data_IF_648124889502
#
_entry.id   IF_648124889502
#
_cell.length_a   1.000
_cell.length_b   1.000
_cell.length_c   1.000
_cell.angle_alpha   90.00
_cell.angle_beta   90.00
_cell.angle_gamma   90.00
#
_symmetry.space_group_name_H-M   'P 1'
#
loop_
_entity.id
_entity.type
_entity.pdbx_description
1 polymer ?
#
# COMPACT_ATOMS: atom_id res chain seq x y z
N UNK A 1 -3.38 61.54 5.14
CA UNK A 1 -2.63 60.07 5.09
C UNK A 1 -4.02 59.56 5.08
N UNK A 2 -4.37 59.08 4.18
CA UNK A 2 -5.71 58.34 3.41
C UNK A 2 -5.96 57.23 4.39
N UNK A 3 -7.18 57.14 4.79
CA UNK A 3 -7.49 55.86 5.60
C UNK A 3 -8.02 54.52 4.22
N UNK A 4 -7.22 54.15 3.91
CA UNK A 4 -7.69 52.63 2.80
C UNK A 4 -8.33 51.53 3.73
N UNK A 5 -9.47 51.51 3.53
CA UNK A 5 -10.89 50.95 4.02
C UNK A 5 -10.98 49.73 3.23
N UNK A 6 -10.18 48.25 3.12
CA UNK A 6 -10.68 47.33 2.61
C UNK A 6 -11.37 45.91 3.05
N UNK A 7 -12.54 45.96 2.53
CA UNK A 7 -13.74 44.67 3.27
C UNK A 7 -12.80 43.66 3.73
N UNK A 8 -13.04 42.93 4.91
CA UNK A 8 -13.36 41.65 5.07
C UNK A 8 -14.30 40.96 4.35
N UNK A 9 -13.89 40.61 3.35
CA UNK A 9 -15.09 39.30 2.90
C UNK A 9 -14.92 37.89 3.65
N UNK A 10 -15.44 37.74 4.52
CA UNK A 10 -16.35 36.41 4.96
C UNK A 10 -16.68 35.81 3.92
N UNK A 11 -15.98 34.92 3.00
CA UNK A 11 -16.61 33.92 2.60
C UNK A 11 -16.89 32.94 3.11
N UNK A 12 -18.47 33.40 3.42
CA UNK A 12 -19.33 32.30 4.40
C UNK A 12 -20.11 31.27 3.06
N UNK A 13 -18.62 30.70 2.84
CA UNK A 13 -18.85 29.27 1.98
C UNK A 13 -19.96 27.81 2.75
N UNK A 14 -21.18 28.64 2.51
CA UNK A 14 -22.17 27.58 2.78
C UNK A 14 -21.98 26.62 2.12
N UNK A 15 -21.81 25.64 3.37
CA UNK A 15 -21.70 24.15 2.95
C UNK A 15 -22.89 23.85 2.31
N UNK A 16 -23.22 23.83 0.87
CA UNK A 16 -24.23 23.43 0.06
C UNK A 16 -23.86 21.49 -0.03
N UNK A 17 -24.65 21.45 1.33
CA UNK A 17 -25.10 19.70 0.97
C UNK A 17 -25.69 19.23 -0.24
N UNK A 18 -25.11 18.59 -1.07
CA UNK A 18 -25.61 17.98 -1.94
C UNK A 18 -27.21 18.10 -1.45
N UNK A 19 -28.41 18.72 -2.12
CA UNK A 19 -29.76 18.25 -1.82
C UNK A 19 -29.94 16.68 -1.67
N UNK A 20 -31.12 16.06 -0.89
CA UNK A 20 -31.24 15.01 -0.25
C UNK A 20 -31.60 13.85 -2.00
N UNK A 21 -31.65 14.38 -2.79
CA UNK A 21 -31.81 13.64 -4.36
C UNK A 21 -30.37 13.52 -5.16
N UNK A 22 -28.98 13.65 -4.90
CA UNK A 22 -27.54 13.80 -5.22
C UNK A 22 -27.81 12.45 -5.84
N UNK A 23 -28.18 11.76 -5.42
CA UNK A 23 -27.88 10.09 -6.00
C UNK A 23 -28.69 10.01 -7.26
N UNK A 24 -29.76 10.41 -7.40
CA UNK A 24 -31.10 10.58 -8.87
C UNK A 24 -30.02 10.97 -9.96
N UNK A 25 -29.47 12.28 -9.80
CA UNK A 25 -28.86 12.95 -10.98
C UNK A 25 -27.61 11.99 -11.37
N UNK A 26 -27.15 11.19 -10.43
CA UNK A 26 -25.94 10.74 -11.50
C UNK A 26 -26.55 9.37 -11.88
N UNK A 27 -27.73 9.02 -11.65
CA UNK A 27 -28.17 7.69 -12.12
C UNK A 27 -29.45 7.62 -13.14
N UNK A 28 -29.01 7.76 -14.75
CA UNK A 28 -30.10 8.13 -15.24
C UNK A 28 -30.79 6.58 -15.54
N UNK A 29 -30.68 5.31 -14.56
CA UNK A 29 -31.81 4.42 -15.09
C UNK A 29 -31.94 3.99 -13.84
N UNK A 30 -32.18 4.72 -12.44
CA UNK A 30 -32.51 3.95 -11.62
C UNK A 30 -34.62 4.73 -10.89
N UNK A 31 -34.95 5.51 -11.66
CA UNK A 31 -36.15 5.70 -11.72
C UNK A 31 -37.75 4.70 -12.34
N UNK A 32 -37.01 3.59 -13.24
CA UNK A 32 -37.92 2.22 -13.46
C UNK A 32 -38.03 1.40 -12.33
N UNK A 33 -37.43 0.87 -11.41
CA UNK A 33 -37.22 -0.31 -10.53
C UNK A 33 -38.38 0.26 -8.91
N UNK A 34 -38.67 1.65 -8.67
CA UNK A 34 -39.43 1.59 -7.57
C UNK A 34 -40.40 2.02 -7.85
N UNK A 35 -41.60 2.10 -8.71
CA UNK A 35 -42.49 2.18 -9.31
C UNK A 35 -43.72 1.09 -8.81
N UNK A 36 -43.24 -0.21 -9.37
CA UNK A 36 -44.00 -0.96 -8.88
C UNK A 36 -44.41 -1.31 -7.65
N UNK A 37 -43.46 -1.59 -6.70
CA UNK A 37 -43.69 -1.44 -5.12
C UNK A 37 -44.69 -0.81 -4.10
N UNK A 38 -44.95 0.54 -4.83
CA UNK A 38 -45.78 1.38 -3.64
C UNK A 38 -47.20 0.98 -4.07
N UNK A 39 -47.42 0.64 -5.29
CA UNK A 39 -48.97 0.27 -5.38
C UNK A 39 -49.42 -1.10 -4.66
N UNK A 40 -48.45 -1.86 -4.60
CA UNK A 40 -48.66 -3.34 -3.75
C UNK A 40 -49.06 -3.18 -2.61
N UNK A 41 -47.63 -2.55 -2.10
CA UNK A 41 -48.12 -2.14 -0.21
C UNK A 41 -49.35 -1.22 -0.08
N UNK A 42 -49.74 -0.08 -0.78
CA UNK A 42 -50.82 0.13 -0.01
C UNK A 42 -52.44 -0.91 -0.75
N UNK A 43 -52.18 -2.07 -1.57
CA UNK A 43 -53.42 -2.82 -1.60
C UNK A 43 -53.58 -3.72 -0.57
N UNK A 44 -52.42 -4.35 0.12
CA UNK A 44 -52.31 -5.05 1.36
C UNK A 44 -52.59 -4.60 2.40
N UNK A 45 -52.32 -3.37 2.87
CA UNK A 45 -53.21 -2.08 3.99
C UNK A 45 -54.16 -2.29 3.93
N UNK A 46 -55.00 -1.96 2.93
CA UNK A 46 -56.54 -2.12 2.65
C UNK A 46 -57.26 -3.32 2.82
N UNK A 47 -56.59 -3.97 2.72
CA UNK A 47 -57.65 -5.28 2.95
C UNK A 47 -57.72 -6.73 4.39
N UNK A 48 -56.67 -5.67 5.35
CA UNK A 48 -56.85 -5.91 6.94
C UNK A 48 -57.82 -5.32 7.37
N UNK A 49 -58.10 -4.65 7.31
CA UNK A 49 -59.41 -3.66 7.35
C UNK A 49 -60.68 -3.47 7.85
N UNK A 50 -61.24 -5.03 7.35
CA UNK A 50 -62.54 -5.18 6.87
C UNK A 50 -62.77 -7.02 7.06
N UNK A 51 -62.67 -7.00 8.28
CA UNK A 51 -63.06 -8.35 9.05
C UNK A 51 -63.40 -8.30 10.29
N UNK A 52 -64.91 -8.78 10.69
CA UNK A 52 -64.98 -8.92 12.01
C UNK A 52 -65.31 -9.97 12.37
N UNK A 53 -64.70 -9.75 13.98
CA UNK A 53 -64.99 -10.84 14.72
C UNK A 53 -66.35 -11.91 15.27
N UNK A 54 -66.05 -12.73 14.54
CA UNK A 54 -67.35 -14.17 15.37
C UNK A 54 -66.16 -15.70 15.54
N UNK A 55 -66.57 -15.81 16.63
CA UNK A 55 -65.51 -17.30 16.81
C UNK A 55 -66.64 -18.40 16.78
N UNK A 56 -66.26 -19.34 16.06
CA UNK A 56 -67.12 -20.54 16.26
C UNK A 56 -66.06 -21.71 16.39
N UNK A 57 -65.95 -22.55 17.52
CA UNK A 57 -65.04 -24.08 18.05
C UNK A 57 -65.38 -24.58 16.91
N UNK A 58 -63.94 -25.80 16.79
CA UNK A 58 -63.49 -27.45 16.21
C UNK A 58 -64.06 -27.88 15.29
N UNK A 59 -63.47 -28.34 14.18
CA UNK A 59 -62.49 -29.43 14.72
C UNK A 59 -61.37 -29.45 13.15
N UNK A 60 -60.26 -30.64 14.22
CA UNK A 60 -58.66 -30.77 13.64
C UNK A 60 -59.21 -31.05 12.26
N UNK A 61 -58.47 -30.54 11.09
CA UNK A 61 -58.54 -31.42 9.86
C UNK A 61 -57.33 -30.74 9.41
N UNK A 62 -56.03 -31.19 8.94
CA UNK A 62 -55.30 -31.59 7.70
C UNK A 62 -54.37 -30.18 7.81
N UNK A 63 -53.46 -30.16 8.24
CA UNK A 63 -52.09 -29.44 7.33
C UNK A 63 -51.99 -29.60 6.29
N UNK A 64 -52.08 -29.06 5.56
CA UNK A 64 -51.74 -28.80 4.10
C UNK A 64 -49.48 -28.89 4.40
N UNK A 65 -49.20 -30.51 3.90
CA UNK A 65 -48.33 -31.05 4.06
C UNK A 65 -47.43 -30.11 3.02
N UNK A 66 -46.42 -28.72 3.25
CA UNK A 66 -45.82 -27.94 1.96
C UNK A 66 -44.67 -29.01 1.74
N UNK A 67 -44.78 -30.35 1.73
CA UNK A 67 -43.00 -30.88 1.02
C UNK A 67 -43.72 -31.66 -0.40
N UNK A 68 -44.37 -31.19 -1.20
CA UNK A 68 -44.93 -31.60 -2.37
C UNK A 68 -43.89 -30.55 -3.49
N UNK A 69 -43.40 -29.92 -3.39
CA UNK A 69 -42.78 -28.95 -4.24
C UNK A 69 -41.18 -29.69 -5.08
N UNK A 70 -40.94 -30.71 -4.98
CA UNK A 70 -39.43 -31.12 -5.00
C UNK A 70 -39.71 -32.50 -5.48
N UNK A 71 -40.08 -33.07 -6.18
CA UNK A 71 -39.84 -34.31 -6.76
C UNK A 71 -38.04 -34.68 -7.21
N UNK A 72 -37.61 -34.89 -6.06
CA UNK A 72 -35.77 -35.56 -6.23
C UNK A 72 -36.11 -36.54 -6.97
N UNK A 73 -35.84 -36.69 -8.23
CA UNK A 73 -35.70 -37.65 -9.16
C UNK A 73 -34.13 -38.69 -8.57
N UNK A 74 -34.74 -40.03 -7.57
CA UNK A 74 -33.77 -40.88 -7.55
C UNK A 74 -33.12 -41.20 -8.74
N UNK A 75 -31.55 -41.35 -8.21
CA UNK A 75 -30.87 -41.68 -9.47
C UNK A 75 -30.53 -42.98 -10.11
N UNK A 76 -31.68 -43.99 -10.08
CA UNK A 76 -31.43 -45.00 -10.35
C UNK A 76 -32.32 -44.88 -11.63
N UNK A 77 -31.91 -44.89 -12.85
CA UNK A 77 -32.78 -44.98 -14.25
C UNK A 77 -31.91 -44.24 -14.88
N UNK A 78 -29.93 -44.49 -15.25
CA UNK A 78 -29.11 -43.88 -15.84
C UNK A 78 -29.15 -44.84 -16.87
N UNK A 79 -29.75 -45.09 -18.00
CA UNK A 79 -29.65 -46.14 -19.31
C UNK A 79 -27.99 -46.02 -19.27
N UNK A 80 -27.55 -46.99 -19.83
CA UNK A 80 -26.23 -47.35 -19.60
C UNK A 80 -25.45 -46.67 -20.68
N UNK A 81 -24.27 -45.59 -19.98
CA UNK A 81 -23.77 -44.46 -21.07
C UNK A 81 -22.94 -45.46 -21.89
N UNK A 82 -22.73 -45.55 -23.12
CA UNK A 82 -22.07 -45.73 -24.00
C UNK A 82 -20.76 -45.62 -23.92
N UNK A 83 -19.32 -46.40 -23.18
CA UNK A 83 -18.03 -45.94 -23.15
C UNK A 83 -17.66 -45.42 -24.23
N UNK A 84 -17.83 -43.68 -24.23
CA UNK A 84 -16.94 -43.05 -25.26
C UNK A 84 -16.08 -42.67 -24.59
N UNK A 85 -14.72 -42.76 -24.60
CA UNK A 85 -13.11 -42.78 -24.64
C UNK A 85 -13.10 -41.19 -24.47
N UNK A 86 -12.33 -40.64 -23.23
CA UNK A 86 -11.57 -39.31 -23.54
C UNK A 86 -12.02 -38.36 -24.27
N UNK A 87 -13.06 -37.75 -24.77
CA UNK A 87 -13.44 -37.25 -25.53
C UNK A 87 -13.60 -35.36 -24.65
N UNK A 88 -11.93 -34.75 -25.55
CA UNK A 88 -11.69 -33.73 -24.74
C UNK A 88 -13.02 -32.55 -24.47
N UNK A 89 -13.72 -32.24 -25.21
CA UNK A 89 -15.17 -31.26 -25.30
C UNK A 89 -16.32 -31.82 -24.25
N UNK A 90 -16.37 -33.04 -23.83
CA UNK A 90 -17.16 -33.70 -23.05
C UNK A 90 -16.35 -33.31 -21.76
N UNK A 91 -15.13 -33.42 -21.25
CA UNK A 91 -14.12 -33.09 -20.00
C UNK A 91 -14.69 -31.25 -19.64
N UNK A 92 -14.11 -30.88 -20.89
CA UNK A 92 -14.21 -29.20 -20.83
C UNK A 92 -16.08 -28.85 -20.34
N UNK A 93 -16.46 -29.51 -20.81
CA UNK A 93 -18.25 -29.11 -20.71
C UNK A 93 -18.54 -29.52 -19.31
N UNK A 94 -17.87 -30.84 -18.60
CA UNK A 94 -18.04 -30.86 -17.64
C UNK A 94 -17.63 -30.10 -15.70
N UNK A 95 -16.26 -29.78 -16.56
CA UNK A 95 -15.50 -28.79 -15.96
C UNK A 95 -15.95 -27.51 -15.78
N UNK A 96 -16.68 -27.02 -16.80
CA UNK A 96 -17.30 -25.65 -17.09
C UNK A 96 -18.58 -25.84 -16.11
N UNK A 97 -19.64 -26.67 -16.42
CA UNK A 97 -20.69 -27.13 -15.08
C UNK A 97 -20.00 -27.08 -13.81
N UNK A 98 -19.46 -27.88 -13.66
CA UNK A 98 -18.54 -27.55 -12.40
C UNK A 98 -17.92 -26.34 -11.73
N UNK A 99 -17.43 -25.58 -12.43
CA UNK A 99 -16.95 -24.51 -11.87
C UNK A 99 -18.31 -23.59 -11.98
N UNK A 100 -19.37 -23.81 -12.45
CA UNK A 100 -20.57 -23.29 -12.46
C UNK A 100 -21.57 -23.00 -11.17
N UNK A 101 -21.35 -24.17 -10.84
CA UNK A 101 -22.17 -24.96 -9.44
C UNK A 101 -21.30 -24.46 -8.57
N UNK A 102 -20.02 -24.41 -8.49
CA UNK A 102 -19.12 -23.85 -7.69
C UNK A 102 -19.11 -22.53 -7.24
N UNK A 103 -19.31 -21.50 -8.47
CA UNK A 103 -19.72 -20.30 -8.43
C UNK A 103 -21.33 -20.30 -8.11
N UNK A 104 -22.13 -20.72 -8.14
CA UNK A 104 -23.39 -20.67 -7.71
C UNK A 104 -23.32 -20.94 -5.99
N UNK A 105 -23.33 -21.96 -5.35
CA UNK A 105 -22.90 -22.51 -3.79
C UNK A 105 -21.98 -21.74 -3.42
N UNK A 106 -20.93 -20.51 -3.98
CA UNK A 106 -19.64 -19.35 -3.50
C UNK A 106 -20.58 -18.01 -3.38
N UNK A 107 -21.47 -18.10 -4.26
CA UNK A 107 -22.42 -16.68 -4.30
C UNK A 107 -23.50 -17.29 -3.37
N UNK A 108 -24.20 -18.21 -3.26
CA UNK A 108 -25.47 -18.79 -1.46
C UNK A 108 -24.98 -18.60 -0.49
N UNK A 109 -23.41 -18.79 -0.26
CA UNK A 109 -22.35 -18.95 0.61
C UNK A 109 -22.44 -17.93 1.21
N UNK A 110 -22.33 -16.99 0.56
CA UNK A 110 -21.70 -15.43 1.07
C UNK A 110 -23.43 -14.65 1.32
N UNK A 111 -23.81 -14.91 0.47
CA UNK A 111 -25.64 -14.40 0.57
C UNK A 111 -25.76 -14.99 2.13
N UNK A 112 -25.72 -15.95 2.31
CA UNK A 112 -26.24 -17.04 3.88
C UNK A 112 -25.43 -16.12 4.64
N UNK A 113 -24.10 -15.77 4.44
CA UNK A 113 -23.01 -15.11 5.57
C UNK A 113 -23.65 -13.55 5.49
N UNK A 114 -23.97 -13.09 4.98
CA UNK A 114 -24.69 -11.85 4.56
C UNK A 114 -25.91 -11.65 5.04
N UNK A 115 -26.89 -12.51 5.47
CA UNK A 115 -27.57 -12.95 6.06
C UNK A 115 -27.90 -12.84 7.24
N UNK A 116 -26.78 -13.94 7.87
CA UNK A 116 -26.54 -13.55 9.01
C UNK A 116 -25.48 -12.35 9.76
N UNK A 117 -24.30 -11.55 9.20
CA UNK A 117 -24.02 -10.61 9.59
C UNK A 117 -25.41 -9.28 9.43
N UNK A 118 -26.74 -9.05 8.78
CA UNK A 118 -27.73 -8.18 8.68
C UNK A 118 -28.07 -8.46 10.07
N UNK A 119 -28.87 -9.91 10.31
CA UNK A 119 -29.25 -10.03 11.66
C UNK A 119 -28.64 -10.15 12.56
N UNK A 120 -27.45 -10.15 12.69
CA UNK A 120 -26.61 -9.68 14.00
C UNK A 120 -26.67 -8.17 14.58
N UNK A 121 -26.37 -7.48 13.39
CA UNK A 121 -26.54 -6.10 13.37
C UNK A 121 -27.58 -5.61 13.94
N UNK A 122 -29.14 -5.84 13.16
CA UNK A 122 -30.31 -5.85 13.35
C UNK A 122 -30.23 -6.01 15.46
N UNK A 123 -29.85 -7.02 15.52
CA UNK A 123 -29.89 -7.46 16.81
C UNK A 123 -29.22 -6.84 17.38
N UNK A 124 -28.14 -6.19 17.34
CA UNK A 124 -27.49 -5.67 18.55
C UNK A 124 -27.92 -3.65 18.08
N UNK A 125 -28.36 -3.34 17.17
CA UNK A 125 -29.26 -2.25 16.84
C UNK A 125 -30.49 -1.94 17.50
N UNK A 126 -31.26 -3.34 17.90
CA UNK A 126 -32.51 -2.99 18.42
C UNK A 126 -31.83 -3.40 19.88
N UNK A 127 -31.04 -3.98 20.55
CA UNK A 127 -30.65 -3.64 21.92
C UNK A 127 -29.97 -2.29 21.92
N UNK A 128 -29.31 -1.66 21.27
CA UNK A 128 -28.90 -0.28 21.51
C UNK A 128 -30.20 0.43 21.71
N UNK A 129 -30.94 0.67 20.83
CA UNK A 129 -32.51 1.32 21.04
C UNK A 129 -33.11 1.34 21.74
N UNK A 130 -33.33 -0.19 22.62
CA UNK A 130 -33.80 -0.34 23.51
C UNK A 130 -33.14 0.59 25.00
N UNK A 131 -31.38 0.35 25.21
CA UNK A 131 -31.04 0.89 25.91
C UNK A 131 -30.82 2.25 25.78
N UNK A 132 -30.70 2.81 24.33
CA UNK A 132 -30.87 4.06 24.12
C UNK A 132 -32.48 4.83 25.05
N UNK A 133 -33.28 4.08 24.86
CA UNK A 133 -35.05 4.93 24.86
C UNK A 133 -34.81 4.42 26.68
N UNK A 134 -34.37 3.27 27.63
CA UNK A 134 -34.19 3.09 28.40
C UNK A 134 -32.95 4.44 29.52
N UNK A 135 -32.01 4.74 29.00
CA UNK A 135 -31.27 6.00 28.87
C UNK A 135 -32.60 7.45 29.35
N UNK A 136 -33.06 7.57 28.08
CA UNK A 136 -33.78 8.55 27.69
C UNK A 136 -34.69 8.56 28.39
N UNK A 137 -35.60 7.42 28.97
CA UNK A 137 -36.56 7.78 29.87
C UNK A 137 -36.56 7.84 31.53
N UNK A 138 -34.80 7.29 31.74
CA UNK A 138 -34.31 8.01 32.84
C UNK A 138 -33.91 9.20 32.96
N UNK A 139 -33.41 9.59 32.15
CA UNK A 139 -33.01 10.95 31.97
C UNK A 139 -34.54 12.08 32.24
N UNK A 140 -35.37 11.98 31.46
CA UNK A 140 -36.96 12.34 31.61
C UNK A 140 -37.23 12.62 33.05
N UNK A 141 -37.49 11.45 33.48
CA UNK A 141 -37.82 11.27 34.97
C UNK A 141 -36.91 11.92 35.44
N UNK A 142 -35.34 11.95 35.62
CA UNK A 142 -34.65 12.74 36.34
C UNK A 142 -34.69 13.99 36.30
N UNK A 143 -35.11 14.50 34.81
CA UNK A 143 -35.58 15.49 34.89
C UNK A 143 -36.57 16.13 35.20
N UNK A 144 -37.50 15.97 34.83
CA UNK A 144 -38.92 16.33 36.09
C UNK A 144 -38.69 15.86 37.50
N UNK A 145 -38.22 14.82 37.86
CA UNK A 145 -38.04 15.34 38.91
C UNK A 145 -37.29 15.64 40.34
N UNK A 146 -35.80 16.40 39.38
CA UNK A 146 -34.74 17.37 39.87
C UNK A 146 -34.90 18.67 39.48
N UNK A 147 -35.65 18.53 38.39
CA UNK A 147 -35.15 20.40 38.12
C UNK A 147 -36.64 20.97 38.06
N UNK A 148 -37.96 20.34 38.24
CA UNK A 148 -38.98 20.42 38.54
C UNK A 148 -39.08 21.89 39.64
N UNK A 149 -39.17 22.79 39.68
CA UNK A 149 -39.32 23.92 40.85
C UNK A 149 -39.81 24.00 41.75
N UNK A 150 -40.18 22.66 42.77
CA UNK A 150 -40.46 22.49 43.92
C UNK A 150 -39.15 23.05 45.02
N UNK A 151 -40.02 23.96 45.99
CA UNK A 151 -39.16 24.86 46.60
C UNK A 151 -38.07 24.02 47.36
N UNK A 152 -36.69 23.65 47.09
CA UNK A 152 -35.79 22.85 48.38
C UNK A 152 -35.54 23.28 49.32
N UNK A 153 -36.21 24.24 49.89
CA UNK A 153 -36.88 24.46 51.28
C UNK A 153 -38.30 23.62 51.96
N UNK A 154 -39.22 23.28 51.20
CA UNK A 154 -40.18 22.81 51.35
C UNK A 154 -39.38 20.77 51.12
N UNK A 155 -38.47 20.42 50.69
CA UNK A 155 -38.12 18.88 50.44
C UNK A 155 -37.79 18.43 51.87
N UNK A 156 -38.01 17.09 52.29
CA UNK A 156 -37.51 16.83 53.10
C UNK A 156 -36.15 16.25 52.91
N UNK A 157 -35.21 16.15 53.99
CA UNK A 157 -33.56 15.71 54.09
C UNK A 157 -33.81 14.34 53.41
N UNK A 158 -34.30 13.52 53.26
CA UNK A 158 -34.80 12.65 52.62
C UNK A 158 -34.45 12.56 51.09
N UNK A 159 -35.78 13.18 50.72
CA UNK A 159 -35.77 13.36 49.33
C UNK A 159 -34.25 14.39 48.48
N UNK A 160 -33.96 15.33 49.52
CA UNK A 160 -32.43 15.94 49.11
C UNK A 160 -31.65 14.88 48.48
N UNK A 161 -31.34 13.83 50.08
CA UNK A 161 -30.36 12.62 50.14
C UNK A 161 -30.43 11.58 48.72
N UNK A 162 -31.66 11.68 48.31
CA UNK A 162 -32.30 10.94 47.37
C UNK A 162 -31.73 11.99 45.62
N UNK A 163 -32.13 12.40 45.57
CA UNK A 163 -31.44 13.54 44.15
C UNK A 163 -30.19 13.64 44.36
N UNK A 164 -29.17 14.00 45.48
CA UNK A 164 -27.71 13.62 45.22
C UNK A 164 -27.37 11.97 44.75
N UNK A 165 -28.23 11.07 45.48
CA UNK A 165 -27.68 9.84 45.00
C UNK A 165 -27.94 9.71 43.32
N UNK A 166 -29.13 10.00 42.63
CA UNK A 166 -29.60 10.28 41.91
C UNK A 166 -28.51 10.55 40.67
N UNK A 167 -27.84 11.75 41.13
CA UNK A 167 -26.93 12.75 40.61
C UNK A 167 -25.80 11.93 40.31
N UNK A 168 -25.39 11.43 41.52
CA UNK A 168 -24.37 10.74 41.83
C UNK A 168 -24.05 9.87 40.45
N UNK A 169 -25.24 8.69 40.14
CA UNK A 169 -25.69 7.64 39.69
C UNK A 169 -25.17 8.07 38.28
N UNK A 170 -25.88 8.79 37.80
CA UNK A 170 -25.48 9.57 36.55
C UNK A 170 -24.42 9.93 36.33
N UNK A 171 -23.76 10.53 37.31
CA UNK A 171 -22.22 10.92 36.73
C UNK A 171 -21.52 9.87 36.34
N UNK A 172 -21.80 8.98 37.35
CA UNK A 172 -21.03 7.65 37.27
C UNK A 172 -21.41 6.97 35.78
N UNK A 173 -22.80 6.69 35.72
CA UNK A 173 -22.76 6.08 34.45
C UNK A 173 -22.57 6.89 32.78
N UNK A 174 -22.11 8.57 33.36
CA UNK A 174 -21.24 8.92 32.23
C UNK A 174 -20.63 9.01 31.84
N UNK A 175 -19.19 8.79 32.94
CA UNK A 175 -18.18 8.59 33.19
C UNK A 175 -17.63 7.26 32.46
N UNK A 176 -18.91 6.15 32.82
CA UNK A 176 -18.33 4.63 32.54
C UNK A 176 -18.28 5.08 30.74
N UNK A 177 -19.77 5.90 30.50
CA UNK A 177 -19.91 5.76 28.51
C UNK A 177 -18.57 6.31 27.96
N UNK A 178 -18.12 7.45 28.61
CA UNK A 178 -17.06 8.15 28.34
C UNK A 178 -15.58 7.20 28.18
N UNK A 179 -15.61 6.29 29.09
CA UNK A 179 -14.43 5.66 29.19
C UNK A 179 -14.79 4.31 28.03
N UNK A 180 -15.64 4.01 28.09
CA UNK A 180 -16.06 2.88 26.41
C UNK A 180 -15.79 3.50 25.35
N UNK A 181 -16.03 4.82 25.55
CA UNK A 181 -15.79 5.64 24.12
C UNK A 181 -14.22 6.07 23.71
N UNK A 182 -13.69 6.18 24.65
CA UNK A 182 -12.21 6.41 24.54
C UNK A 182 -10.98 4.63 24.31
N UNK A 183 -11.93 3.39 25.07
CA UNK A 183 -11.36 2.74 24.95
C UNK A 183 -11.83 2.60 23.12
N UNK A 184 -13.01 2.18 22.52
CA UNK A 184 -13.38 2.24 21.43
C UNK A 184 -12.79 3.40 20.13
N UNK A 185 -12.30 4.36 20.73
CA UNK A 185 -11.48 5.41 19.66
C UNK A 185 -10.17 4.90 19.34
N UNK A 186 -9.44 4.41 21.02
CA UNK A 186 -8.07 3.55 20.84
C UNK A 186 -8.09 2.36 19.81
N UNK A 187 -8.67 1.55 19.91
CA UNK A 187 -9.20 0.26 19.19
C UNK A 187 -9.56 0.39 18.01
N UNK A 188 -10.20 1.63 17.43
CA UNK A 188 -9.77 1.91 16.52
C UNK A 188 -8.85 2.69 15.44
N UNK A 189 -8.01 3.79 16.23
CA UNK A 189 -6.55 4.25 15.88
C UNK A 189 -5.60 3.30 15.60
N UNK A 190 -6.22 1.39 16.72
CA UNK A 190 -4.73 0.85 16.23
C UNK A 190 -5.20 0.21 15.45
N UNK A 191 -6.44 -0.14 14.74
CA UNK A 191 -7.11 -0.81 13.66
C UNK A 191 -6.71 -0.28 12.80
N UNK A 192 -6.36 1.49 12.18
CA UNK A 192 -5.95 2.49 11.17
C UNK A 192 -4.76 1.79 11.07
N UNK A 193 -3.88 2.20 12.18
CA UNK A 193 -2.44 2.09 12.09
C UNK A 193 -1.88 0.66 11.38
N UNK A 194 -2.70 -0.43 11.98
CA UNK A 194 -2.26 -1.99 11.11
C UNK A 194 -2.48 -1.93 9.51
N UNK A 195 -3.93 -1.24 9.04
CA UNK A 195 -4.22 -1.56 8.02
C UNK A 195 -3.30 -0.58 7.35
N UNK A 196 -2.50 0.90 7.74
CA UNK A 196 -1.85 1.85 6.69
C UNK A 196 -0.93 0.83 6.75
N UNK A 197 -0.21 0.33 7.92
CA UNK A 197 1.22 -0.84 7.28
C UNK A 197 0.89 -1.45 6.67
N UNK A 198 -0.19 -1.95 6.82
CA UNK A 198 -0.71 -3.62 5.34
C UNK A 198 -0.73 -2.74 4.00
N UNK A 199 -1.42 -1.61 4.13
CA UNK A 199 -1.12 -1.22 2.52
C UNK A 199 0.56 -0.22 1.80
N UNK A 200 1.33 -0.06 2.92
CA UNK A 200 2.24 0.67 2.62
C UNK A 200 3.22 -0.77 2.28
N UNK A 201 3.40 -1.73 3.01
CA UNK A 201 3.59 -3.54 2.06
C UNK A 201 3.04 -3.52 1.14
N UNK A 202 1.78 -3.75 0.84
CA UNK A 202 0.91 -3.73 -0.10
C UNK A 202 1.79 -3.16 -1.80
N UNK A 203 2.36 -1.65 -1.28
CA UNK A 203 2.46 -0.83 -2.04
C UNK A 203 3.67 -1.06 -2.50
N UNK A 204 5.01 -1.36 -1.20
CA UNK A 204 6.23 -1.95 -1.65
C UNK A 204 6.49 -3.10 -2.68
N UNK A 205 5.24 -4.24 -2.20
CA UNK A 205 5.48 -5.29 -3.05
C UNK A 205 4.79 -4.67 -4.62
N UNK A 206 4.14 -3.66 -4.60
CA UNK A 206 3.57 -3.39 -5.97
C UNK A 206 4.52 -2.91 -6.74
N UNK A 207 5.76 -2.25 -6.01
CA UNK A 207 6.62 -1.99 -6.44
C UNK A 207 7.26 -2.53 -6.88
N UNK A 208 7.89 -3.58 -6.39
CA UNK A 208 9.11 -4.45 -6.51
C UNK A 208 8.43 -5.50 -7.50
N UNK A 209 7.41 -5.85 -7.42
CA UNK A 209 6.65 -6.32 -9.03
C UNK A 209 6.29 -5.60 -10.34
N UNK A 210 6.13 -3.98 -10.37
CA UNK A 210 6.74 -3.30 -11.14
C UNK A 210 8.70 -3.56 -11.52
N UNK A 211 9.56 -3.57 -10.67
CA UNK A 211 10.65 -3.53 -10.99
C UNK A 211 11.12 -4.72 -11.36
N UNK A 212 10.21 -5.33 -11.20
CA UNK A 212 11.01 -7.28 -11.85
C UNK A 212 9.93 -7.68 -13.12
N UNK A 213 9.13 -6.85 -13.02
CA UNK A 213 8.74 -6.31 -15.24
C UNK A 213 8.99 -5.72 -15.72
N UNK A 214 9.51 -5.21 -15.23
CA UNK A 214 11.16 -3.97 -16.07
C UNK A 214 12.12 -4.70 -16.29
N UNK A 215 12.56 -5.83 -15.44
CA UNK A 215 14.09 -6.14 -15.57
C UNK A 215 13.73 -7.91 -16.29
N UNK A 216 12.24 -8.29 -16.61
CA UNK A 216 12.31 -9.42 -17.34
C UNK A 216 11.70 -8.53 -18.59
N UNK A 217 11.24 -7.38 -19.24
CA UNK A 217 11.30 -6.54 -20.05
C UNK A 217 13.04 -6.75 -21.32
N UNK A 218 13.37 -6.18 -20.36
CA UNK A 218 14.94 -5.67 -20.31
C UNK A 218 15.35 -7.20 -20.93
N UNK A 219 15.77 -8.11 -20.20
CA UNK A 219 15.82 -9.62 -20.56
C UNK A 219 15.49 -9.73 -22.08
N UNK A 220 13.74 -10.13 -22.50
CA UNK A 220 13.60 -10.08 -23.42
C UNK A 220 13.77 -9.38 -24.33
N UNK A 221 14.04 -8.36 -24.29
CA UNK A 221 15.16 -7.10 -25.57
C UNK A 221 16.17 -7.75 -25.91
N UNK A 222 17.17 -7.92 -24.81
CA UNK A 222 18.45 -8.36 -24.84
C UNK A 222 18.52 -10.12 -25.50
N UNK A 223 17.10 -10.78 -25.28
CA UNK A 223 17.07 -12.68 -25.84
C UNK A 223 17.07 -11.78 -27.48
N UNK A 224 15.79 -11.02 -27.73
CA UNK A 224 15.52 -10.79 -28.77
C UNK A 224 17.26 -10.12 -29.76
N UNK A 225 17.89 -9.13 -29.79
CA UNK A 225 19.22 -8.76 -29.87
C UNK A 225 20.08 -10.26 -30.32
N UNK A 226 20.10 -11.36 -29.26
CA UNK A 226 21.24 -11.79 -29.39
C UNK A 226 20.58 -12.75 -30.29
N UNK A 227 19.20 -13.13 -30.27
CA UNK A 227 18.64 -13.77 -31.95
C UNK A 227 18.96 -13.45 -33.31
N UNK A 228 19.01 -11.87 -33.58
CA UNK A 228 19.21 -11.34 -34.66
C UNK A 228 21.02 -11.04 -34.90
N UNK A 229 21.56 -11.21 -33.78
CA UNK A 229 23.18 -11.09 -33.94
C UNK A 229 23.46 -12.99 -34.56
N UNK A 230 23.00 -13.91 -33.44
CA UNK A 230 23.14 -15.19 -33.83
C UNK A 230 22.19 -15.74 -35.21
N UNK A 231 21.43 -15.04 -35.93
CA UNK A 231 20.98 -15.20 -37.30
C UNK A 231 21.89 -14.65 -38.27
N UNK A 232 22.32 -13.32 -38.02
CA UNK A 232 23.76 -12.99 -38.43
C UNK A 232 24.72 -13.57 -38.79
N UNK A 233 25.52 -14.31 -37.52
CA UNK A 233 27.04 -14.77 -37.90
C UNK A 233 26.33 -15.93 -38.29
N UNK A 234 24.94 -17.10 -38.33
CA UNK A 234 24.78 -17.93 -39.16
C UNK A 234 25.21 -17.85 -40.99
N UNK A 235 24.43 -16.55 -41.04
CA UNK A 235 24.69 -15.94 -42.82
C UNK A 235 25.82 -15.85 -43.29
N UNK A 236 26.71 -15.34 -42.00
CA UNK A 236 28.37 -14.91 -42.23
C UNK A 236 28.89 -16.44 -42.67
N UNK A 237 28.73 -17.54 -41.69
CA UNK A 237 29.66 -19.18 -41.29
C UNK A 237 29.10 -19.49 -43.16
N UNK A 238 27.90 -19.08 -43.35
CA UNK A 238 27.64 -19.56 -45.05
C UNK A 238 28.13 -18.96 -46.05
N UNK A 239 28.58 -17.76 -45.82
CA UNK A 239 29.51 -17.13 -46.66
C UNK A 239 31.09 -17.49 -46.56
N UNK A 240 31.57 -18.20 -45.58
CA UNK A 240 32.69 -18.43 -45.71
C UNK A 240 32.40 -19.88 -46.02
N UNK A 241 31.56 -20.80 -45.37
CA UNK A 241 31.50 -22.13 -46.45
C UNK A 241 31.69 -21.63 -47.85
N UNK A 242 31.15 -20.93 -48.61
CA UNK A 242 31.16 -20.47 -50.22
C UNK A 242 32.19 -20.27 -50.79
N UNK A 243 32.54 -19.38 -49.71
CA UNK A 243 34.12 -19.08 -50.03
C UNK A 243 35.70 -19.84 -50.01
N UNK A 244 35.05 -20.42 -48.97
CA UNK A 244 35.76 -22.13 -48.65
C UNK A 244 35.85 -22.71 -49.99
N UNK A 245 34.67 -22.89 -50.26
CA UNK A 245 34.71 -23.84 -51.65
C UNK A 245 35.17 -23.28 -52.67
N UNK A 246 34.77 -21.93 -53.02
CA UNK A 246 35.25 -21.29 -54.30
C UNK A 246 37.00 -21.42 -54.06
N UNK A 247 38.04 -20.86 -53.25
CA UNK A 247 39.12 -20.94 -53.03
C UNK A 247 39.49 -22.63 -53.16
N UNK A 248 38.80 -23.69 -52.60
CA UNK A 248 39.17 -25.27 -52.99
C UNK A 248 39.58 -25.72 -54.73
N UNK A 249 38.20 -25.20 -55.14
CA UNK A 249 37.85 -25.10 -56.63
C UNK A 249 38.93 -24.43 -57.61
N UNK A 250 39.37 -23.17 -57.21
CA UNK A 250 40.67 -22.63 -57.79
C UNK A 250 41.71 -23.60 -57.31
N UNK A 251 42.24 -23.94 -56.15
CA UNK A 251 42.91 -24.75 -55.91
C UNK A 251 43.66 -25.96 -56.67
N UNK A 252 42.15 -26.53 -57.03
CA UNK A 252 41.76 -27.57 -57.64
C UNK A 252 41.86 -27.55 -59.14
N UNK A 253 41.80 -26.39 -59.84
CA UNK A 253 41.93 -25.75 -60.81
C UNK A 253 43.44 -25.26 -61.05
N UNK A 254 44.18 -25.15 -60.37
CA UNK A 254 45.42 -24.79 -60.17
C UNK A 254 46.28 -25.42 -60.12
N UNK A 255 45.95 -26.70 -59.59
CA UNK A 255 46.52 -27.84 -59.38
C UNK A 255 46.38 -28.75 -61.26
N UNK A 256 45.36 -28.47 -61.75
CA UNK A 256 45.03 -29.33 -62.78
C UNK A 256 46.41 -28.63 -63.93
N UNK A 257 45.79 -27.11 -63.49
CA UNK A 257 46.72 -26.35 -65.13
C UNK A 257 47.98 -26.76 -64.67
N UNK A 258 48.42 -26.83 -63.11
CA UNK A 258 50.26 -26.93 -63.09
C UNK A 258 50.74 -28.61 -63.55
N UNK A 259 49.73 -29.53 -63.57
CA UNK A 259 49.99 -30.68 -63.59
C UNK A 259 50.02 -31.05 -65.52
N UNK A 260 49.77 -29.89 -66.22
CA UNK A 260 50.23 -29.59 -67.37
C UNK A 260 51.20 -29.06 -67.92
N UNK A 261 51.89 -28.38 -67.01
CA UNK A 261 52.71 -28.04 -67.52
C UNK A 261 54.75 -28.28 -66.59
N UNK A 262 54.19 -29.29 -66.24
CA UNK A 262 55.42 -30.53 -65.79
C UNK A 262 56.31 -30.95 -66.60
N UNK A 263 56.83 -29.82 -67.47
CA UNK A 263 57.87 -30.20 -68.49
C UNK A 263 58.68 -28.89 -68.84
N UNK A 264 59.10 -28.41 -67.81
CA UNK A 264 60.11 -27.23 -68.05
C UNK A 264 60.22 -26.35 -66.88
N UNK A 265 60.38 -26.28 -65.51
CA UNK A 265 61.00 -25.45 -64.35
C UNK A 265 61.48 -26.35 -63.62
N UNK A 266 62.67 -27.12 -63.62
CA UNK A 266 63.15 -27.32 -62.26
C UNK A 266 64.48 -26.07 -62.15
N UNK A 267 65.06 -25.48 -63.26
CA UNK A 267 66.34 -24.12 -62.36
C UNK A 267 65.91 -22.91 -61.99
N UNK A 268 64.63 -23.07 -62.06
CA UNK A 268 63.99 -21.57 -61.42
C UNK A 268 63.49 -21.56 -59.92
N UNK A 269 63.40 -23.11 -59.30
CA UNK A 269 62.60 -23.12 -58.01
C UNK A 269 63.68 -22.97 -57.28
N UNK A 270 64.83 -23.32 -57.21
CA UNK A 270 66.49 -22.28 -56.30
C UNK A 270 65.62 -21.77 -55.50
N UNK A 271 65.87 -20.93 -56.39
CA UNK A 271 65.91 -18.98 -56.74
C UNK A 271 64.74 -18.72 -56.20
N UNK A 272 63.55 -18.93 -56.81
CA UNK A 272 62.11 -18.97 -55.93
C UNK A 272 62.28 -19.37 -54.76
N UNK A 273 62.32 -20.79 -54.13
CA UNK A 273 61.99 -20.99 -52.42
C UNK A 273 63.64 -19.87 -51.97
N UNK A 274 64.23 -20.18 -52.33
CA UNK A 274 65.11 -18.99 -51.36
C UNK A 274 64.66 -17.41 -51.27
N UNK A 275 64.35 -16.87 -52.21
CA UNK A 275 63.20 -15.51 -52.54
C UNK A 275 62.54 -15.23 -51.35
N UNK A 276 61.81 -17.21 -51.07
CA UNK A 276 60.39 -17.32 -50.44
C UNK A 276 61.01 -17.13 -48.86
N UNK A 277 62.19 -17.80 -48.81
CA UNK A 277 62.70 -18.45 -47.31
C UNK A 277 63.02 -17.02 -46.97
N UNK A 278 63.43 -16.49 -47.57
CA UNK A 278 64.31 -14.97 -47.49
C UNK A 278 63.13 -13.92 -46.92
N UNK A 279 61.87 -13.88 -47.68
CA UNK A 279 60.58 -13.14 -47.21
C UNK A 279 59.68 -13.54 -46.18
N UNK A 280 59.84 -14.59 -46.22
CA UNK A 280 59.07 -15.62 -45.22
C UNK A 280 59.80 -15.21 -43.70
N UNK A 281 61.52 -15.02 -43.38
CA UNK A 281 62.38 -14.79 -42.57
C UNK A 281 62.09 -13.33 -42.21
N UNK A 282 61.86 -12.61 -43.13
CA UNK A 282 61.49 -10.97 -42.76
C UNK A 282 60.34 -10.62 -42.67
N UNK A 283 59.17 -11.64 -42.64
CA UNK A 283 58.22 -11.42 -42.36
C UNK A 283 58.16 -12.03 -40.81
N UNK A 284 58.84 -13.27 -40.19
CA UNK A 284 58.82 -13.68 -39.17
C UNK A 284 59.85 -12.66 -38.25
N UNK A 285 60.62 -12.40 -38.68
CA UNK A 285 61.25 -11.05 -37.82
C UNK A 285 60.27 -10.13 -37.61
N UNK A 286 59.44 -9.35 -38.66
CA UNK A 286 58.72 -8.15 -38.98
C UNK A 286 57.31 -8.91 -37.69
N UNK A 287 56.91 -10.16 -37.65
CA UNK A 287 55.30 -10.31 -36.58
C UNK A 287 55.98 -10.45 -35.10
N UNK A 288 57.37 -10.78 -35.44
CA UNK A 288 58.47 -10.84 -33.62
C UNK A 288 58.31 -9.31 -33.23
N UNK A 289 58.78 -8.21 -34.03
CA UNK A 289 58.87 -6.99 -33.93
C UNK A 289 57.67 -6.54 -33.29
N UNK A 290 56.16 -7.01 -34.88
CA UNK A 290 54.50 -6.22 -33.86
C UNK A 290 54.42 -6.86 -32.65
N UNK A 291 54.55 -8.21 -32.44
CA UNK A 291 54.18 -8.61 -31.39
C UNK A 291 55.01 -7.89 -29.96
N UNK A 292 56.32 -7.69 -30.04
CA UNK A 292 56.63 -6.57 -29.41
C UNK A 292 56.36 -5.47 -29.01
N UNK A 293 55.78 -4.72 -29.76
CA UNK A 293 55.33 -3.98 -29.98
C UNK A 293 53.67 -3.78 -29.46
N UNK A 294 52.97 -4.67 -30.00
CA UNK A 294 51.53 -4.95 -29.12
C UNK A 294 51.81 -5.13 -27.67
N UNK A 295 52.65 -6.02 -27.50
CA UNK A 295 53.11 -6.42 -26.32
C UNK A 295 53.66 -4.94 -25.13
N UNK A 296 53.93 -4.04 -25.61
CA UNK A 296 54.48 -2.67 -25.48
C UNK A 296 53.17 -2.16 -25.42
N UNK A 297 51.97 -1.87 -26.45
CA UNK A 297 50.88 -1.22 -26.04
C UNK A 297 49.91 -1.85 -24.75
N UNK A 298 50.24 -3.37 -25.05
CA UNK A 298 49.31 -3.93 -23.82
C UNK A 298 50.12 -3.49 -22.38
N UNK A 299 51.06 -3.31 -22.33
CA UNK A 299 52.03 -3.72 -21.08
C UNK A 299 51.86 -1.45 -20.91
N UNK A 300 51.40 -0.69 -21.90
CA UNK A 300 51.78 0.72 -21.52
C UNK A 300 49.83 0.88 -20.51
N UNK A 301 49.78 1.40 -19.33
CA UNK A 301 48.70 1.76 -18.33
C UNK A 301 47.82 1.91 -19.39
N UNK A 302 46.56 1.07 -19.07
CA UNK A 302 45.32 0.76 -20.24
C UNK A 302 44.72 1.80 -20.31
N UNK A 303 45.09 3.15 -20.68
CA UNK A 303 44.58 4.75 -20.57
C UNK A 303 44.23 5.12 -22.36
N UNK A 304 45.04 4.74 -23.12
CA UNK A 304 45.12 5.01 -24.78
C UNK A 304 43.72 4.32 -25.42
N UNK A 305 43.83 3.56 -25.08
CA UNK A 305 42.70 2.15 -26.23
C UNK A 305 41.08 2.49 -25.29
N UNK A 306 40.62 2.87 -24.16
CA UNK A 306 39.54 2.94 -23.61
C UNK A 306 39.15 4.37 -24.26
N UNK A 307 39.49 5.08 -24.45
CA UNK A 307 39.36 6.97 -24.20
C UNK A 307 39.04 7.68 -25.85
N UNK A 308 39.17 6.75 -27.07
CA UNK A 308 38.78 7.14 -28.21
C UNK A 308 37.03 6.93 -28.41
N UNK A 309 37.47 5.37 -27.74
CA UNK A 309 35.33 5.71 -28.65
C UNK A 309 34.61 6.54 -27.68
N UNK A 310 34.57 6.71 -26.30
CA UNK A 310 33.72 7.82 -25.58
C UNK A 310 34.55 9.20 -25.69
N UNK A 311 34.55 9.92 -26.54
CA UNK A 311 34.52 11.36 -27.01
C UNK A 311 32.78 11.56 -27.43
N UNK A 312 32.01 11.42 -26.76
CA UNK A 312 30.91 12.02 -26.57
C UNK A 312 30.34 12.37 -24.97
N UNK A 313 30.59 13.61 -24.54
CA UNK A 313 30.31 14.07 -22.86
C UNK A 313 31.65 14.16 -22.02
N UNK A 314 31.79 15.17 -22.08
CA UNK A 314 32.75 15.97 -20.49
C UNK A 314 33.10 15.06 -19.45
N UNK A 315 34.15 14.09 -19.58
CA UNK A 315 34.64 13.63 -18.58
C UNK A 315 35.66 14.56 -17.84
N UNK A 316 34.95 15.22 -16.76
CA UNK A 316 35.84 15.89 -15.08
C UNK A 316 36.92 14.71 -14.90
N UNK A 317 38.03 15.63 -15.17
CA UNK A 317 39.39 14.31 -14.55
C UNK A 317 38.95 14.01 -13.34
N UNK A 318 39.54 12.78 -13.16
CA UNK A 318 39.54 11.55 -12.06
C UNK A 318 39.38 12.13 -10.74
N UNK A 319 40.17 12.82 -10.29
CA UNK A 319 40.70 13.86 -9.19
C UNK A 319 39.93 14.61 -9.03
N UNK A 320 39.14 15.59 -9.81
CA UNK A 320 38.17 16.90 -9.80
C UNK A 320 36.70 15.51 -9.23
N UNK A 321 36.60 14.49 -10.13
CA UNK A 321 35.38 13.48 -9.51
C UNK A 321 35.50 13.17 -8.14
N UNK A 322 36.21 12.96 -7.73
CA UNK A 322 36.43 12.54 -6.55
C UNK A 322 36.43 13.31 -5.70
N UNK A 323 36.67 14.29 -5.97
CA UNK A 323 36.72 15.40 -5.00
C UNK A 323 35.05 15.92 -5.08
N UNK A 324 34.55 16.11 -6.19
CA UNK A 324 33.28 16.53 -6.22
C UNK A 324 31.84 15.77 -5.19
N UNK A 325 32.18 14.30 -5.27
CA UNK A 325 31.80 13.22 -4.80
C UNK A 325 31.95 13.54 -3.41
N UNK A 326 33.40 13.91 -2.69
CA UNK A 326 33.04 13.69 -1.62
C UNK A 326 32.50 15.12 -0.78
N UNK A 327 32.36 16.47 -2.12
CA UNK A 327 31.70 17.57 -1.41
C UNK A 327 30.27 16.87 -1.31
N UNK A 328 29.30 16.52 -2.50
CA UNK A 328 28.54 16.01 -2.32
C UNK A 328 28.07 15.44 -0.96
N UNK A 329 28.69 14.27 -0.87
CA UNK A 329 28.32 13.56 0.74
C UNK A 329 28.44 14.51 1.45
N UNK A 330 29.88 15.09 1.81
CA UNK A 330 29.71 16.58 3.24
C UNK A 330 28.10 17.01 3.37
N UNK A 331 27.71 17.69 1.76
CA UNK A 331 26.81 18.05 1.82
C UNK A 331 25.36 17.69 2.33
N UNK A 332 25.38 16.79 1.91
CA UNK A 332 23.86 15.31 1.65
C UNK A 332 24.11 15.53 2.72
N UNK A 333 25.05 15.37 3.87
CA UNK A 333 25.08 14.92 5.38
C UNK A 333 24.55 16.37 6.27
N UNK A 334 25.19 17.42 5.48
CA UNK A 334 24.62 18.24 6.32
C UNK A 334 23.54 18.88 5.94
N UNK A 335 22.91 18.67 4.95
CA UNK A 335 21.29 18.66 4.47
C UNK A 335 20.24 17.66 5.57
N UNK A 336 20.88 16.36 5.76
CA UNK A 336 20.37 15.49 6.66
C UNK A 336 20.07 16.13 8.05
N UNK A 337 21.14 16.66 8.71
CA UNK A 337 21.34 17.06 10.19
C UNK A 337 20.93 18.47 9.75
N UNK A 338 20.95 19.05 8.92
CA UNK A 338 19.46 20.22 9.31
C UNK A 338 18.08 20.06 9.18
N UNK A 339 17.61 19.23 8.37
CA UNK A 339 16.69 18.34 8.46
C UNK A 339 16.05 18.00 9.63
N UNK A 340 16.51 17.56 10.21
CA UNK A 340 16.21 16.57 11.71
C UNK A 340 16.59 17.83 12.67
N UNK A 341 17.34 19.30 12.77
CA UNK A 341 17.13 20.17 13.38
C UNK A 341 15.75 20.50 13.29
N UNK A 342 15.38 21.10 11.70
CA UNK A 342 14.36 21.84 11.73
C UNK A 342 13.03 21.01 12.22
N UNK A 343 12.97 19.76 12.07
CA UNK A 343 11.86 18.39 12.21
C UNK A 343 11.99 18.60 14.02
N UNK A 344 13.00 18.63 14.88
CA UNK A 344 13.11 19.42 16.10
C UNK A 344 12.49 20.37 16.51
N UNK A 345 12.85 21.30 15.73
CA UNK A 345 12.37 22.40 16.22
C UNK A 345 11.22 22.98 15.82
N UNK A 346 10.44 22.50 14.66
CA UNK A 346 8.82 22.41 14.93
C UNK A 346 8.11 21.82 16.04
N UNK A 347 8.39 20.77 16.36
CA UNK A 347 8.20 19.74 17.51
C UNK A 347 7.96 20.31 18.66
N UNK A 348 9.21 21.57 19.04
CA UNK A 348 9.25 21.98 20.28
C UNK A 348 8.32 23.45 20.31
N UNK A 349 8.27 24.06 18.74
CA UNK A 349 7.83 25.00 18.72
C UNK A 349 5.99 25.02 19.12
N UNK A 350 5.74 23.28 18.22
CA UNK A 350 4.52 23.11 18.08
C UNK A 350 3.76 22.65 20.00
N UNK A 351 4.94 21.84 20.62
CA UNK A 351 4.65 21.64 22.24
C UNK A 351 4.83 23.22 22.73
N UNK A 352 5.30 24.27 22.85
CA UNK A 352 5.56 25.46 23.21
C UNK A 352 4.10 26.08 22.81
N UNK A 353 3.14 26.23 21.38
CA UNK A 353 2.02 26.86 21.23
C UNK A 353 1.13 26.12 21.88
N UNK A 354 1.32 24.56 22.25
CA UNK A 354 0.27 24.26 22.87
C UNK A 354 -0.04 24.24 24.20
N UNK A 355 0.97 24.95 24.80
CA UNK A 355 1.31 24.91 26.13
C UNK A 355 1.02 26.40 26.75
N UNK A 356 0.97 27.56 25.66
CA UNK A 356 0.75 28.58 25.59
C UNK A 356 -1.05 28.45 25.28
N UNK A 357 -1.46 28.01 24.28
CA UNK A 357 -2.70 27.55 24.43
C UNK A 357 -3.33 27.31 25.44
N UNK A 358 -2.85 26.17 25.91
CA UNK A 358 -3.30 25.63 27.85
C UNK A 358 -3.49 26.74 28.10
N UNK A 359 -2.32 27.66 28.51
CA UNK A 359 -2.12 28.59 29.52
C UNK A 359 -2.85 29.80 29.14
N UNK A 360 -3.80 29.98 28.56
CA UNK A 360 -4.56 30.73 28.01
C UNK A 360 -5.78 30.47 27.94
N UNK A 361 -6.25 29.26 27.69
CA UNK A 361 -7.61 28.68 27.94
C UNK A 361 -7.62 28.60 29.45
N UNK A 362 -6.87 27.93 30.22
CA UNK A 362 -6.69 27.75 31.70
C UNK A 362 -6.54 29.75 32.46
N UNK A 363 -6.36 30.24 31.80
CA UNK A 363 -6.70 31.75 32.22
C UNK A 363 -8.28 31.99 32.06
N UNK A 364 -8.64 32.48 30.84
CA UNK A 364 -9.59 32.57 30.44
C UNK A 364 -10.90 31.64 31.17
N UNK A 365 -10.34 30.75 32.14
CA UNK A 365 -11.76 30.24 32.77
C UNK A 365 -10.96 29.71 34.07
N UNK A 366 -10.32 30.94 34.75
CA UNK A 366 -9.64 31.22 35.80
C UNK A 366 -8.08 30.59 37.15
N UNK A 367 -8.32 29.34 35.97
CA UNK A 367 -7.60 28.37 36.09
C UNK A 367 -6.01 29.11 36.23
N UNK A 368 -5.57 30.31 36.82
CA UNK A 368 -4.13 30.15 36.24
C UNK A 368 -3.59 29.60 37.54
N UNK A 369 -2.31 28.91 36.79
CA UNK A 369 -1.34 28.28 37.78
C UNK A 369 0.07 28.51 37.91
N UNK A 370 -0.25 29.63 39.25
CA UNK A 370 1.05 30.23 40.21
C UNK A 370 1.71 28.94 40.53
N UNK A 371 3.21 28.89 40.06
CA UNK A 371 4.10 27.93 40.30
C UNK A 371 4.36 28.00 41.47
N UNK A 372 3.67 28.29 42.55
CA UNK A 372 3.63 27.94 43.99
C UNK A 372 2.46 27.09 44.48
N UNK A 373 3.30 25.65 44.60
CA UNK A 373 3.42 24.77 45.69
C UNK A 373 2.43 25.26 46.79
N UNK A 374 0.99 24.49 46.94
CA UNK A 374 -0.21 24.82 47.83
C UNK A 374 0.22 23.95 49.08
N UNK A 375 1.65 24.75 49.66
CA UNK A 375 2.23 23.59 50.95
C UNK A 375 1.05 24.49 52.09
N UNK A 376 0.48 23.61 52.49
CA UNK A 376 -0.32 24.13 53.70
C UNK A 376 0.75 24.11 54.74
N UNK A 377 0.69 25.11 55.44
CA UNK A 377 1.42 25.64 57.11
C UNK A 377 0.81 24.77 57.72
N UNK A 378 2.02 24.03 58.58
CA UNK A 378 2.12 23.75 59.65
C UNK A 378 3.59 23.93 60.26
N UNK A 379 3.06 24.93 61.56
CA UNK A 379 3.66 25.51 62.78
C UNK A 379 4.93 24.40 63.22
N UNK A 380 6.15 24.49 63.11
CA UNK A 380 7.13 24.77 64.55
C UNK A 380 7.83 23.53 64.73
N UNK A 381 9.08 23.42 64.19
CA UNK A 381 10.00 23.31 65.66
C UNK A 381 11.24 23.62 65.40
N UNK A 382 12.31 24.79 65.77
CA UNK A 382 13.56 25.46 65.27
C UNK A 382 14.56 24.26 65.70
N UNK A 383 15.56 23.58 65.19
CA UNK A 383 16.95 23.90 66.06
C UNK A 383 17.95 24.86 64.82
N UNK A 384 18.67 25.49 65.55
CA UNK A 384 19.71 26.30 65.19
C UNK A 384 21.15 25.37 64.64
N UNK A 385 22.04 26.03 63.28
CA UNK A 385 23.23 25.97 63.88
C UNK A 385 24.02 26.32 62.54
N UNK A 386 24.43 26.87 61.84
CA UNK A 386 26.00 27.06 61.80
C UNK A 386 26.25 26.54 60.36
N UNK A 387 26.76 27.43 59.24
CA UNK A 387 27.92 27.29 58.06
C UNK A 387 29.35 27.78 58.78
N UNK A 388 30.02 28.02 58.10
CA UNK A 388 30.75 27.07 56.99
C UNK A 388 32.73 26.78 57.10
N UNK A 389 32.54 26.57 55.79
CA UNK A 389 34.48 26.15 55.35
C UNK A 389 35.13 25.44 55.73
N UNK A 390 35.66 24.50 54.63
CA UNK A 390 37.25 24.40 54.62
C UNK A 390 37.45 24.17 53.18
N UNK A 391 38.83 23.89 52.86
CA UNK A 391 39.85 24.41 51.96
C UNK A 391 40.40 23.58 51.08
N UNK A 392 41.06 23.59 49.95
CA UNK A 392 41.67 23.55 48.69
C UNK A 392 42.87 22.18 49.25
N UNK A 393 42.99 21.76 48.10
CA UNK A 393 44.55 21.19 47.61
C UNK A 393 44.56 20.77 46.35
N UNK A 394 45.70 20.97 45.42
CA UNK A 394 46.17 20.81 44.13
C UNK A 394 47.13 19.46 44.20
N UNK A 395 46.98 18.69 43.04
CA UNK A 395 47.72 17.92 42.71
C UNK A 395 47.36 16.74 41.62
N UNK A 396 47.91 16.39 40.86
CA UNK A 396 48.94 16.52 39.68
C UNK A 396 48.87 16.02 38.59
N UNK A 397 49.05 16.83 37.20
CA UNK A 397 49.45 16.39 35.74
C UNK A 397 50.42 15.27 35.96
N UNK A 398 50.05 14.04 35.07
CA UNK A 398 51.55 13.70 34.30
C UNK A 398 51.10 12.10 33.97
N UNK A 399 50.09 11.57 32.50
CA UNK A 399 51.24 10.67 31.46
C UNK A 399 50.14 11.09 30.21
#
# INVERSE_FOLDING_TARGET
MEVEKLPLRLLKDGYDLPSHDALAQILPNGRYLFKGAKTELHRAVQQEQKRPAERPEAPQVNRPNINHTYQVHHPHKRTPLHDFEDDPHMAEITDLQTKEVENYRSAMSKMAEDIIVLRTQVVTLDSENSQLRTDLSLQQDLGRDLLDDTDIDVMTKAEIADRITSLKLKLASEISKAASQRDRIQQLQNDLIKKNDSEKELLNLQRVHQQQQEGLRRHQSCLAKIATLEATVKQQEKVIEKMEKALDGKLIEKIKRSGDKRLGVKKQRGETDHRKEETESALAAENTRLRGDLDWIRQQPASLIIQQSAQTKETVPLKERLSLLNKLERAEARVQTLEAQLEENSKLWGRQKQEMLIKLSEHRHGFVRTSTTILHNVPSRSVSEKQPEEAEARKMTCK
#
